data_IF_228004334266
#
_entry.id   IF_228004334266
#
_cell.length_a   1.000
_cell.length_b   1.000
_cell.length_c   1.000
_cell.angle_alpha   90.00
_cell.angle_beta   90.00
_cell.angle_gamma   90.00
#
_symmetry.space_group_name_H-M   'P 1'
#
loop_
_entity.id
_entity.type
_entity.pdbx_description
1 polymer ?
#
# COMPACT_ATOMS: atom_id res chain seq x y z
N UNK A 1 -14.19 5.89 -22.26
CA UNK A 1 -15.10 4.91 -21.26
C UNK A 1 -14.45 4.13 -20.34
N UNK A 2 -13.29 3.71 -21.07
CA UNK A 2 -12.41 2.50 -19.70
C UNK A 2 -11.81 3.89 -18.78
N UNK A 3 -10.92 5.20 -19.10
CA UNK A 3 -10.55 5.88 -18.25
C UNK A 3 -11.56 6.37 -16.57
N UNK A 4 -13.08 6.49 -17.11
CA UNK A 4 -14.30 6.65 -16.50
C UNK A 4 -14.42 5.80 -15.33
N UNK A 5 -14.83 4.25 -16.13
CA UNK A 5 -14.36 3.46 -15.28
C UNK A 5 -13.83 2.79 -14.29
N UNK A 6 -12.31 2.85 -14.53
CA UNK A 6 -11.40 2.91 -13.60
C UNK A 6 -11.50 3.98 -12.40
N UNK A 7 -11.62 5.32 -12.86
CA UNK A 7 -11.77 6.19 -11.33
C UNK A 7 -12.59 6.45 -11.00
N UNK A 8 -13.73 5.69 -11.32
CA UNK A 8 -15.05 5.91 -10.75
C UNK A 8 -14.95 4.07 -9.41
N UNK A 9 -14.16 3.19 -10.08
CA UNK A 9 -14.64 2.09 -8.96
C UNK A 9 -13.39 2.82 -8.27
N UNK A 10 -12.31 3.18 -8.62
CA UNK A 10 -11.37 3.55 -7.82
C UNK A 10 -11.95 4.47 -6.76
N UNK A 11 -12.67 5.63 -7.04
CA UNK A 11 -13.27 6.46 -6.39
C UNK A 11 -14.51 5.76 -4.92
N UNK A 12 -15.38 4.61 -5.78
CA UNK A 12 -15.73 3.28 -5.06
C UNK A 12 -14.79 2.79 -3.58
N UNK A 13 -14.16 2.57 -4.42
CA UNK A 13 -12.79 1.80 -3.58
C UNK A 13 -12.42 2.33 -2.22
N UNK A 14 -12.15 3.82 -2.58
CA UNK A 14 -11.71 5.00 -1.65
C UNK A 14 -12.85 4.98 -0.35
N UNK A 15 -14.21 4.76 -0.75
CA UNK A 15 -15.83 5.17 -0.03
C UNK A 15 -15.69 3.77 1.17
N UNK A 16 -15.08 2.75 0.50
CA UNK A 16 -15.19 1.69 0.88
C UNK A 16 -14.65 1.21 2.15
N UNK A 17 -13.20 2.16 2.35
CA UNK A 17 -12.18 2.29 3.07
C UNK A 17 -12.49 3.54 4.08
N UNK A 18 -13.65 4.31 4.18
CA UNK A 18 -14.16 5.13 5.09
C UNK A 18 -14.72 6.36 4.81
N UNK A 19 -15.59 7.14 5.04
CA UNK A 19 -16.58 8.16 4.71
C UNK A 19 -15.79 9.66 4.92
N UNK A 20 -14.23 9.70 5.44
CA UNK A 20 -13.23 10.45 4.71
C UNK A 20 -13.21 10.97 3.83
N UNK A 21 -13.50 12.44 3.65
CA UNK A 21 -12.70 12.75 1.78
C UNK A 21 -11.76 12.65 1.75
N UNK A 22 -10.55 12.35 2.25
CA UNK A 22 -8.92 11.96 2.18
C UNK A 22 -9.27 10.52 1.33
N UNK A 23 -9.90 9.51 1.94
CA UNK A 23 -10.32 8.53 1.09
C UNK A 23 -10.67 8.53 -0.23
N UNK A 24 -11.54 9.32 -0.56
CA UNK A 24 -12.52 9.80 -1.98
C UNK A 24 -10.73 10.52 -2.83
N UNK A 25 -10.29 10.92 -2.04
CA UNK A 25 -9.41 11.60 -2.84
C UNK A 25 -8.12 10.81 -3.00
N UNK A 26 -7.60 9.45 -1.92
CA UNK A 26 -6.84 8.55 -2.56
C UNK A 26 -7.25 7.90 -3.53
N UNK A 27 -8.58 7.33 -3.46
CA UNK A 27 -9.36 7.15 -4.95
C UNK A 27 -9.16 7.62 -6.15
N UNK A 28 -9.71 8.60 -6.21
CA UNK A 28 -9.12 9.32 -7.20
C UNK A 28 -8.16 10.20 -7.54
N UNK A 29 -7.06 9.72 -6.96
CA UNK A 29 -5.86 10.11 -7.36
C UNK A 29 -5.02 8.65 -8.04
N UNK A 30 -5.45 7.28 -7.20
CA UNK A 30 -5.33 6.32 -8.08
C UNK A 30 -5.85 5.80 -9.16
N UNK A 31 -7.33 6.49 -9.49
CA UNK A 31 -8.33 6.17 -10.74
C UNK A 31 -7.60 6.79 -11.82
N UNK A 32 -6.71 8.34 -11.78
CA UNK A 32 -6.34 9.34 -12.16
C UNK A 32 -5.05 9.16 -12.56
N UNK A 33 -4.27 8.54 -11.80
CA UNK A 33 -2.96 7.80 -11.85
C UNK A 33 -2.86 6.16 -12.90
N UNK A 34 -3.98 5.71 -12.97
CA UNK A 34 -4.35 4.36 -13.95
C UNK A 34 -4.81 4.74 -14.98
N UNK A 35 -5.96 5.90 -15.07
CA UNK A 35 -6.25 6.37 -16.50
C UNK A 35 -4.64 7.02 -17.38
N UNK A 36 -4.20 8.00 -16.58
CA UNK A 36 -2.31 8.26 -17.21
C UNK A 36 -1.76 7.82 -17.39
N UNK A 37 -1.89 6.87 -16.94
CA UNK A 37 -0.56 5.48 -17.51
C UNK A 37 -1.51 4.56 -18.60
N UNK A 38 -2.76 4.34 -18.45
CA UNK A 38 -3.04 3.57 -19.82
C UNK A 38 -3.13 4.37 -20.95
N UNK A 39 -3.03 5.76 -20.99
CA UNK A 39 -2.94 6.72 -22.00
C UNK A 39 -1.31 6.75 -22.23
N UNK A 40 -0.40 7.13 -21.21
CA UNK A 40 0.96 6.42 -21.21
C UNK A 40 1.20 5.45 -22.07
N UNK A 41 0.71 4.25 -22.18
CA UNK A 41 1.20 3.34 -22.44
C UNK A 41 0.42 3.03 -24.14
N UNK A 42 -0.16 4.00 -24.82
CA UNK A 42 -0.71 4.11 -26.03
C UNK A 42 0.20 4.91 -26.89
N UNK A 43 1.26 5.81 -25.84
CA UNK A 43 2.37 6.63 -26.49
C UNK A 43 2.98 5.89 -26.70
N UNK A 44 3.31 4.95 -26.83
CA UNK A 44 4.69 3.52 -26.59
C UNK A 44 5.90 4.01 -26.32
N UNK A 45 6.07 5.38 -25.08
CA UNK A 45 7.30 6.13 -24.71
C UNK A 45 7.50 4.55 -23.43
N UNK A 46 8.77 4.75 -23.70
CA UNK A 46 9.51 3.55 -22.44
C UNK A 46 9.85 4.83 -21.67
N UNK A 47 9.64 4.47 -20.41
CA UNK A 47 10.70 5.03 -19.10
C UNK A 47 11.90 3.85 -18.98
N UNK A 48 12.99 4.63 -18.35
CA UNK A 48 13.77 3.76 -17.88
C UNK A 48 13.20 2.95 -16.43
N UNK A 49 13.66 1.73 -16.46
CA UNK A 49 13.07 0.88 -15.61
C UNK A 49 13.21 1.53 -13.93
N UNK A 50 14.26 2.19 -13.40
CA UNK A 50 14.79 2.97 -12.10
C UNK A 50 13.80 3.93 -11.94
N UNK A 51 13.39 4.64 -13.29
CA UNK A 51 12.71 6.19 -13.24
C UNK A 51 11.25 5.68 -13.15
N UNK A 52 11.10 4.59 -13.66
CA UNK A 52 9.48 4.11 -13.80
C UNK A 52 8.85 3.68 -12.33
N UNK A 53 9.88 2.77 -11.79
CA UNK A 53 9.83 2.33 -10.93
C UNK A 53 9.52 3.55 -9.75
N UNK A 54 10.87 4.74 -9.40
CA UNK A 54 10.67 5.45 -8.35
C UNK A 54 9.39 6.22 -8.68
N UNK A 55 9.10 6.58 -9.53
CA UNK A 55 7.63 7.21 -10.21
C UNK A 55 6.53 6.95 -9.86
N UNK A 56 6.49 5.57 -9.99
CA UNK A 56 5.32 5.03 -8.94
C UNK A 56 5.83 4.32 -7.58
N UNK A 57 6.30 4.38 -7.20
CA UNK A 57 7.19 4.63 -6.05
C UNK A 57 6.47 5.89 -5.13
N UNK A 58 6.96 6.80 -5.20
CA UNK A 58 6.58 8.26 -4.55
C UNK A 58 4.98 8.57 -5.17
N UNK A 59 4.65 8.04 -6.28
CA UNK A 59 2.92 8.81 -6.24
C UNK A 59 2.07 7.59 -5.29
N UNK A 60 2.33 6.52 -4.95
CA UNK A 60 1.79 5.31 -4.25
C UNK A 60 2.42 5.98 -2.45
N UNK A 61 3.53 6.16 -2.15
CA UNK A 61 3.79 6.82 -1.13
C UNK A 61 2.60 8.20 -0.84
N UNK A 62 2.44 9.04 -1.66
CA UNK A 62 1.81 10.36 -1.80
C UNK A 62 0.22 10.02 -1.17
N UNK A 63 0.00 8.31 -2.19
CA UNK A 63 -1.52 8.27 -1.72
C UNK A 63 -1.52 7.51 -0.56
N UNK A 64 -0.79 7.07 0.18
CA UNK A 64 -0.62 6.20 1.84
C UNK A 64 -0.79 7.44 2.41
N UNK A 65 0.06 8.91 2.04
CA UNK A 65 -0.08 9.74 2.89
C UNK A 65 -1.36 10.60 2.96
N UNK A 66 -2.36 10.21 1.89
CA UNK A 66 -4.03 10.72 1.96
C UNK A 66 -4.69 9.70 2.65
N UNK A 67 -4.63 8.50 2.24
CA UNK A 67 -4.99 6.93 3.09
C UNK A 67 -4.98 7.58 4.63
N UNK A 68 -3.96 7.56 5.45
CA UNK A 68 -3.63 7.88 6.65
C UNK A 68 -4.30 8.85 6.72
N UNK A 69 -4.41 9.72 6.20
CA UNK A 69 -4.72 11.15 6.79
C UNK A 69 -6.17 11.31 7.60
N UNK A 70 -6.21 11.93 8.62
CA UNK A 70 -7.81 12.51 9.23
C UNK A 70 -7.99 13.32 8.76
N UNK A 71 -7.52 14.19 7.80
CA UNK A 71 -7.91 15.27 7.16
C UNK A 71 -6.59 16.02 5.87
N UNK A 72 -7.23 16.77 5.23
CA UNK A 72 -6.08 17.51 4.32
C UNK A 72 -5.77 18.22 4.79
N UNK A 73 -5.77 18.77 5.83
CA UNK A 73 -4.53 20.01 6.76
C UNK A 73 -3.80 19.35 7.42
N UNK A 74 -4.13 17.72 7.82
CA UNK A 74 -3.17 17.09 8.44
C UNK A 74 -2.23 16.64 7.19
N UNK A 75 -2.92 15.97 6.16
CA UNK A 75 -2.20 15.42 5.14
C UNK A 75 -0.92 16.12 4.58
N UNK A 76 -1.36 17.82 4.62
CA UNK A 76 -0.58 18.84 3.95
C UNK A 76 0.30 19.08 4.73
N UNK A 77 0.71 18.82 6.06
CA UNK A 77 1.77 19.11 7.43
C UNK A 77 2.29 17.91 7.38
N UNK A 78 1.92 16.74 6.56
CA UNK A 78 2.75 15.51 6.41
C UNK A 78 3.63 15.99 5.06
N UNK A 79 3.09 15.97 4.06
CA UNK A 79 3.68 16.75 2.42
C UNK A 79 4.82 17.62 3.35
N UNK A 80 4.50 18.42 4.11
CA UNK A 80 5.22 19.57 3.80
C UNK A 80 6.52 18.94 4.83
N UNK A 81 6.20 18.01 6.17
CA UNK A 81 7.72 17.18 6.78
C UNK A 81 8.06 16.77 5.90
N UNK A 82 7.66 16.06 4.79
CA UNK A 82 8.29 14.94 4.34
C UNK A 82 9.29 15.61 3.15
N UNK A 83 8.65 17.19 2.86
CA UNK A 83 9.62 18.03 2.28
C UNK A 83 10.91 18.65 3.05
N UNK A 84 10.70 18.63 4.24
CA UNK A 84 11.84 19.03 5.06
C UNK A 84 11.40 20.37 5.42
N UNK A 85 9.89 21.20 5.53
CA UNK A 85 9.64 22.48 5.15
C UNK A 85 9.74 22.63 7.05
N UNK A 86 9.51 21.53 7.96
CA UNK A 86 9.29 21.59 9.65
C UNK A 86 10.84 21.33 9.88
N UNK A 87 11.97 21.20 9.12
CA UNK A 87 12.81 20.89 9.74
C UNK A 87 13.67 19.09 9.48
N UNK A 88 14.52 19.14 9.48
CA UNK A 88 15.36 17.88 9.56
C UNK A 88 15.14 17.07 11.37
N UNK A 89 14.49 16.34 11.62
CA UNK A 89 14.52 15.52 13.16
C UNK A 89 15.25 14.20 13.22
N UNK A 90 16.23 14.30 13.98
CA UNK A 90 16.96 13.25 14.34
C UNK A 90 15.85 12.22 14.92
N UNK A 91 15.91 11.28 14.21
CA UNK A 91 15.60 10.02 15.07
C UNK A 91 16.80 9.09 15.71
N UNK A 92 16.73 8.67 16.82
CA UNK A 92 17.66 7.63 17.39
C UNK A 92 17.02 6.48 17.14
N UNK A 93 17.88 5.63 16.52
CA UNK A 93 16.62 3.72 16.40
C UNK A 93 17.69 3.16 17.07
N UNK A 94 17.33 2.47 17.88
CA UNK A 94 17.55 1.38 18.20
C UNK A 94 18.39 0.26 17.16
N UNK A 95 19.75 -0.80 17.54
CA UNK A 95 20.36 -1.10 16.68
C UNK A 95 19.20 -2.44 16.11
N UNK A 96 19.07 -3.21 16.94
CA UNK A 96 17.53 -3.95 16.04
C UNK A 96 16.51 -3.51 14.76
N UNK A 97 16.50 -1.83 15.45
CA UNK A 97 15.07 -1.48 14.27
C UNK A 97 15.87 -1.29 13.06
N UNK A 98 16.85 -0.97 12.94
CA UNK A 98 18.07 -0.71 12.15
C UNK A 98 18.60 -1.94 11.14
N UNK A 99 18.81 -2.90 11.66
CA UNK A 99 18.94 -4.03 11.74
C UNK A 99 17.76 -4.80 10.37
N UNK A 100 16.58 -4.22 11.06
CA UNK A 100 15.41 -5.08 10.83
C UNK A 100 15.34 -4.47 9.38
N UNK A 101 15.05 -2.82 9.36
CA UNK A 101 14.63 -2.04 8.36
C UNK A 101 15.85 -2.45 7.56
N UNK A 102 17.00 -2.43 7.30
CA UNK A 102 18.32 -2.36 6.67
C UNK A 102 17.92 -4.31 6.01
N UNK A 103 17.92 -4.98 6.88
CA UNK A 103 17.31 -6.70 6.10
C UNK A 103 16.12 -6.54 5.48
N UNK A 104 15.10 -6.46 5.88
CA UNK A 104 14.00 -6.12 5.48
C UNK A 104 13.99 -5.26 3.80
N UNK A 105 14.31 -4.30 3.71
CA UNK A 105 14.40 -3.46 2.67
C UNK A 105 15.17 -3.82 1.38
N UNK A 106 16.50 -4.84 1.95
CA UNK A 106 17.36 -5.32 1.16
C UNK A 106 16.55 -6.64 0.47
N UNK A 107 16.18 -7.21 1.72
CA UNK A 107 14.65 -8.71 1.08
C UNK A 107 13.75 -7.99 0.16
N UNK A 108 13.13 -6.78 0.40
CA UNK A 108 12.04 -6.12 -0.79
C UNK A 108 12.74 -5.97 -2.26
N UNK A 109 14.25 -5.07 -2.01
CA UNK A 109 14.31 -4.97 -3.02
C UNK A 109 15.51 -5.60 -3.69
N UNK A 110 15.91 -7.42 -3.61
CA UNK A 110 16.52 -7.63 -3.80
C UNK A 110 16.22 -9.21 -4.05
N UNK A 111 15.53 -9.10 -2.89
CA UNK A 111 15.09 -10.96 -2.72
C UNK A 111 13.78 -10.86 -3.76
N UNK A 112 13.31 -12.36 -4.06
CA UNK A 112 12.11 -12.79 -4.55
C UNK A 112 10.76 -11.45 -4.31
N UNK A 113 9.72 -11.60 -5.64
CA UNK A 113 8.59 -11.14 -4.86
C UNK A 113 8.06 -12.13 -4.47
N UNK A 114 7.18 -11.84 -3.35
CA UNK A 114 6.03 -12.60 -2.64
C UNK A 114 5.58 -13.97 -3.42
N UNK A 115 5.24 -13.49 -4.92
CA UNK A 115 4.43 -14.41 -5.87
C UNK A 115 6.04 -15.18 -6.21
N UNK A 116 7.08 -15.13 -6.36
CA UNK A 116 7.67 -15.90 -7.29
C UNK A 116 8.52 -16.47 -6.07
N UNK A 117 8.05 -16.60 -4.77
CA UNK A 117 8.66 -17.18 -3.75
C UNK A 117 7.48 -18.66 -3.64
N UNK A 118 6.29 -18.09 -3.49
CA UNK A 118 5.68 -18.89 -3.32
C UNK A 118 5.31 -19.90 -4.52
N UNK A 119 5.53 -19.30 -6.30
CA UNK A 119 5.66 -20.31 -7.63
C UNK A 119 6.74 -21.38 -7.30
N UNK A 120 8.07 -20.73 -6.78
CA UNK A 120 9.17 -21.70 -6.84
C UNK A 120 9.37 -22.59 -5.81
N UNK A 121 8.52 -22.30 -4.49
CA UNK A 121 8.90 -22.39 -3.47
C UNK A 121 7.96 -23.38 -2.44
N UNK A 122 6.52 -23.52 -2.91
CA UNK A 122 5.40 -24.06 -2.57
C UNK A 122 4.68 -24.88 -3.94
N UNK A 123 4.91 -25.93 -3.63
CA UNK A 123 4.79 -27.10 -4.63
C UNK A 123 2.78 -26.92 -4.02
N UNK A 124 1.60 -26.92 -4.65
CA UNK A 124 0.74 -27.15 -4.67
C UNK A 124 0.56 -28.76 -4.05
N UNK A 125 0.51 -29.19 -3.57
CA UNK A 125 0.16 -30.07 -2.98
C UNK A 125 -1.28 -30.17 -1.47
N UNK A 126 -2.22 -31.26 -1.82
CA UNK A 126 -3.23 -30.90 -1.95
C UNK A 126 -3.07 -31.66 0.20
N UNK A 127 -1.86 -32.40 0.34
CA UNK A 127 -1.73 -32.86 1.93
C UNK A 127 -1.40 -31.39 2.50
N UNK A 128 -1.00 -30.73 2.21
CA UNK A 128 -0.18 -29.45 2.95
C UNK A 128 -1.29 -28.52 2.80
N UNK A 129 -1.81 -28.18 1.88
CA UNK A 129 -3.02 -27.60 1.76
C UNK A 129 -4.45 -27.40 2.89
N UNK A 130 -4.83 -28.76 2.88
CA UNK A 130 -5.78 -28.80 3.85
C UNK A 130 -5.23 -28.24 5.64
N UNK A 131 -3.96 -29.05 5.94
CA UNK A 131 -3.67 -28.42 7.37
C UNK A 131 -3.32 -27.02 7.62
N UNK A 132 -2.76 -26.38 6.21
CA UNK A 132 -2.18 -25.05 6.73
C UNK A 132 -3.49 -23.98 6.37
N UNK A 133 -4.73 -24.73 5.35
CA UNK A 133 -5.83 -23.78 5.33
C UNK A 133 -6.84 -23.90 6.88
N UNK A 134 -6.74 -25.19 7.37
CA UNK A 134 -6.99 -25.84 8.79
C UNK A 134 -6.29 -24.38 9.72
N UNK A 135 -5.15 -24.49 9.90
CA UNK A 135 -4.45 -23.48 10.47
C UNK A 135 -4.83 -22.39 10.57
N UNK A 136 -4.26 -21.99 9.21
CA UNK A 136 -5.41 -20.35 8.78
C UNK A 136 -6.69 -19.99 9.98
N UNK A 137 -7.43 -20.94 9.58
CA UNK A 137 -8.94 -20.96 9.40
C UNK A 137 -8.81 -21.10 11.20
N UNK A 138 -8.41 -21.23 11.74
CA UNK A 138 -8.07 -21.74 13.69
C UNK A 138 -8.02 -20.08 14.02
N UNK A 139 -6.57 -20.06 13.26
CA UNK A 139 -6.20 -18.39 13.84
C UNK A 139 -6.76 -17.34 13.29
N UNK A 140 -7.55 -17.03 12.74
CA UNK A 140 -8.61 -16.28 12.27
C UNK A 140 -9.65 -16.33 13.23
N UNK A 141 -10.03 -17.58 13.51
CA UNK A 141 -11.23 -17.97 14.39
C UNK A 141 -10.54 -17.36 15.93
N UNK A 142 -9.33 -18.35 16.26
CA UNK A 142 -8.60 -17.57 17.52
C UNK A 142 -8.60 -16.03 17.34
N UNK A 143 -8.04 -15.30 16.62
CA UNK A 143 -7.76 -13.20 16.37
C UNK A 143 -9.04 -12.84 16.40
N UNK A 144 -10.07 -13.59 15.51
CA UNK A 144 -11.58 -12.57 15.56
C UNK A 144 -12.49 -13.20 16.74
N UNK A 145 -12.27 -14.28 17.54
CA UNK A 145 -12.73 -14.33 18.88
C UNK A 145 -12.20 -13.43 19.74
N UNK A 146 -11.26 -12.78 20.09
CA UNK A 146 -10.40 -12.39 21.00
C UNK A 146 -10.10 -10.96 21.47
N UNK A 147 -10.93 -10.59 20.43
CA UNK A 147 -11.03 -8.44 20.52
C UNK A 147 -12.32 -8.08 19.72
N UNK A 148 -12.91 -6.98 20.91
CA UNK A 148 -14.00 -6.33 19.96
C UNK A 148 -12.91 -5.12 20.30
N UNK A 149 -11.89 -5.11 18.89
CA UNK A 149 -11.70 -3.76 18.31
C UNK A 149 -12.93 -3.56 17.32
N UNK A 150 -13.77 -2.50 17.97
CA UNK A 150 -14.34 -1.74 17.10
C UNK A 150 -13.41 -1.48 15.45
N UNK A 151 -14.11 -1.92 14.43
CA UNK A 151 -13.39 -1.76 12.94
C UNK A 151 -12.59 -0.42 12.98
N UNK A 152 -11.64 -0.09 12.35
CA UNK A 152 -10.75 1.14 12.15
C UNK A 152 -11.53 2.54 11.57
N UNK A 153 -12.33 1.66 11.17
CA UNK A 153 -13.35 2.93 10.75
C UNK A 153 -14.22 3.80 11.29
N UNK A 154 -14.19 3.43 12.80
CA UNK A 154 -15.13 4.13 13.29
C UNK A 154 -13.98 4.42 15.05
N UNK A 155 -12.68 4.74 14.66
CA UNK A 155 -11.62 5.36 15.97
C UNK A 155 -11.64 6.77 14.98
N UNK A 156 -12.13 7.49 14.40
CA UNK A 156 -12.01 8.87 14.17
C UNK A 156 -12.95 10.29 15.12
#
# INVERSE_FOLDING_TARGET
RQAVNVTLTMLLGGLWHGAAWTFVAWGGLHGVGLAVNHVWQRTGLRLPRPAAWLLTLLFVMAGWVLFRSASFGFAGRLFASMLGLHGVGRVSLDREYVAALAGGGAVALFGPTSQQAALSLLRPSRWLAVPIGAGLAYLVLLIGGRLPNVFIYFQF
#
